data_IF_595663040167
#
_entry.id   IF_595663040167
#
_cell.length_a   1.000
_cell.length_b   1.000
_cell.length_c   1.000
_cell.angle_alpha   90.00
_cell.angle_beta   90.00
_cell.angle_gamma   90.00
#
_symmetry.space_group_name_H-M   'P 1'
#
loop_
_entity.id
_entity.type
_entity.pdbx_description
1 polymer ?
#
# COMPACT_ATOMS: atom_id res chain seq x y z
N UNK A 1 27.99 11.24 -2.57
CA UNK A 1 26.65 12.44 -3.13
C UNK A 1 26.23 12.67 -1.94
N UNK A 2 25.25 13.70 -1.98
CA UNK A 2 23.77 14.02 -0.94
C UNK A 2 23.27 13.08 -1.23
N UNK A 3 22.22 12.40 0.15
CA UNK A 3 20.94 11.25 -0.92
C UNK A 3 19.60 12.32 -0.59
N UNK A 4 19.08 11.84 -1.34
CA UNK A 4 17.82 12.54 -2.12
C UNK A 4 16.90 12.77 -0.48
N UNK A 5 16.02 13.85 -0.34
CA UNK A 5 15.25 14.57 0.27
C UNK A 5 13.98 13.04 0.31
N UNK A 6 13.50 12.90 1.05
CA UNK A 6 12.20 12.26 1.40
C UNK A 6 10.78 12.87 0.82
N UNK A 7 9.94 12.34 -0.27
CA UNK A 7 8.89 13.11 -0.40
C UNK A 7 7.78 13.42 0.99
N UNK A 8 7.20 14.19 1.30
CA UNK A 8 6.70 14.27 2.44
C UNK A 8 5.44 15.71 2.30
N UNK A 9 4.70 15.23 2.47
CA UNK A 9 3.15 16.43 2.38
C UNK A 9 2.20 16.52 3.48
N UNK A 10 1.32 17.12 3.32
CA UNK A 10 0.61 17.00 4.43
C UNK A 10 -0.78 15.99 3.32
N UNK A 11 -1.12 14.90 4.25
CA UNK A 11 -1.87 14.10 3.86
C UNK A 11 -1.17 12.21 3.61
N UNK A 12 0.03 13.02 3.09
CA UNK A 12 0.91 12.10 2.52
C UNK A 12 1.05 10.44 3.55
N UNK A 13 0.56 9.49 2.73
CA UNK A 13 0.62 7.89 3.24
C UNK A 13 1.81 7.32 2.65
N UNK A 14 2.71 6.37 3.86
CA UNK A 14 4.00 5.75 3.71
C UNK A 14 3.94 4.91 4.38
N UNK A 15 4.56 3.83 3.59
CA UNK A 15 5.09 2.61 3.88
C UNK A 15 6.63 3.08 4.56
N UNK A 16 6.82 2.67 5.83
CA UNK A 16 7.97 2.67 6.51
C UNK A 16 8.63 1.82 7.44
N UNK A 17 9.67 1.42 7.26
CA UNK A 17 10.31 0.48 7.45
C UNK A 17 12.22 1.15 8.17
N UNK A 18 12.61 0.07 8.98
CA UNK A 18 14.05 0.02 9.18
C UNK A 18 14.46 -1.41 10.25
N UNK A 19 15.69 -1.96 9.99
CA UNK A 19 16.25 -2.66 10.60
C UNK A 19 17.67 -2.32 11.15
N UNK A 20 17.73 -4.01 11.90
CA UNK A 20 19.09 -3.98 13.01
C UNK A 20 20.24 -3.55 12.14
N UNK A 21 21.13 -3.42 12.67
CA UNK A 21 22.97 -3.12 11.94
C UNK A 21 22.98 -4.56 11.88
N UNK A 22 24.20 -4.69 10.99
CA UNK A 22 24.69 -6.19 10.50
C UNK A 22 22.62 -7.37 11.01
N UNK A 23 21.88 -7.18 10.26
CA UNK A 23 20.41 -8.10 11.14
C UNK A 23 20.71 -8.01 12.04
N UNK A 24 21.44 -7.49 12.91
CA UNK A 24 21.05 -7.88 15.22
C UNK A 24 19.59 -7.11 14.52
N UNK A 25 19.51 -8.15 16.35
CA UNK A 25 17.86 -7.49 17.17
C UNK A 25 18.02 -6.45 17.47
N UNK A 26 16.49 -6.21 16.90
CA UNK A 26 16.31 -4.64 17.73
C UNK A 26 15.16 -4.83 18.56
N UNK A 27 14.45 -5.95 18.77
CA UNK A 27 13.62 -6.44 19.93
C UNK A 27 14.29 -7.48 20.46
N UNK A 28 14.85 -7.34 21.54
CA UNK A 28 15.51 -8.70 22.53
C UNK A 28 14.06 -9.41 23.36
N UNK A 29 13.18 -8.51 23.60
CA UNK A 29 12.38 -8.80 24.36
C UNK A 29 11.13 -8.29 24.27
N UNK A 30 9.65 -8.61 24.87
CA UNK A 30 8.38 -7.89 24.81
C UNK A 30 8.62 -6.59 25.44
N UNK A 31 9.56 -6.35 26.44
CA UNK A 31 10.02 -4.87 27.26
C UNK A 31 10.29 -3.85 26.01
N UNK A 32 11.31 -4.74 25.20
CA UNK A 32 11.88 -3.44 24.02
C UNK A 32 10.60 -3.45 23.17
N UNK A 33 9.87 -4.64 22.46
CA UNK A 33 8.59 -4.01 21.60
C UNK A 33 7.52 -3.08 22.44
N UNK A 34 7.34 -3.17 23.82
CA UNK A 34 6.08 -2.41 24.38
C UNK A 34 7.16 -1.23 24.39
N UNK A 35 8.26 -1.01 24.40
CA UNK A 35 8.91 0.57 24.83
C UNK A 35 8.58 0.55 23.95
N UNK A 36 8.91 0.45 22.33
CA UNK A 36 9.23 1.03 21.11
C UNK A 36 7.64 1.69 20.92
N UNK A 37 6.69 0.54 20.56
CA UNK A 37 4.96 0.99 21.12
C UNK A 37 4.37 2.01 21.66
N UNK A 38 5.22 2.33 23.11
CA UNK A 38 5.19 3.63 23.78
C UNK A 38 5.73 5.00 23.24
N UNK A 39 6.09 4.32 22.31
CA UNK A 39 7.66 6.09 21.72
C UNK A 39 6.57 6.39 20.09
N UNK A 40 6.12 5.24 19.65
CA UNK A 40 4.55 5.30 18.86
C UNK A 40 3.60 6.30 19.11
N UNK A 41 2.73 6.03 20.73
CA UNK A 41 2.14 6.62 21.49
C UNK A 41 2.35 7.98 21.44
N UNK A 42 3.82 8.35 21.95
CA UNK A 42 4.47 9.83 22.01
C UNK A 42 4.55 10.61 21.19
N UNK A 43 4.81 10.12 19.85
CA UNK A 43 4.97 10.48 18.40
C UNK A 43 3.93 11.15 17.62
N UNK A 44 2.70 10.35 17.89
CA UNK A 44 1.43 10.55 17.42
C UNK A 44 0.85 11.83 18.22
N UNK A 45 0.99 11.76 19.44
CA UNK A 45 0.46 12.82 20.44
C UNK A 45 1.24 14.52 20.14
N UNK A 46 2.37 14.42 19.40
CA UNK A 46 3.49 15.22 19.46
C UNK A 46 3.66 15.54 18.35
N UNK A 47 3.23 15.33 17.30
CA UNK A 47 3.65 15.46 15.86
C UNK A 47 2.43 15.27 14.83
N UNK A 48 1.25 14.52 15.38
CA UNK A 48 -0.12 14.60 14.27
C UNK A 48 0.23 13.69 13.37
N UNK A 49 1.15 12.58 13.50
CA UNK A 49 1.24 11.31 12.65
C UNK A 49 0.32 10.43 13.02
N UNK A 50 -0.13 9.61 12.05
CA UNK A 50 -1.27 8.69 12.27
C UNK A 50 -1.01 7.22 11.72
N UNK A 51 -0.60 6.43 13.07
CA UNK A 51 -0.36 5.05 12.77
C UNK A 51 -1.67 3.85 11.94
N UNK A 52 -1.67 3.47 10.84
CA UNK A 52 -2.24 2.78 10.53
C UNK A 52 -2.52 1.39 10.91
N UNK A 53 -1.04 0.94 10.17
CA UNK A 53 -0.75 -0.69 10.90
C UNK A 53 1.00 -0.61 11.25
N UNK A 54 1.17 -1.68 11.91
CA UNK A 54 2.47 -1.96 12.61
C UNK A 54 2.65 -3.34 11.91
N UNK A 55 3.68 -4.15 12.38
CA UNK A 55 4.66 -5.48 12.98
C UNK A 55 6.18 -5.48 13.04
N UNK A 56 6.09 -5.73 14.57
CA UNK A 56 7.41 -5.90 15.05
C UNK A 56 8.05 -7.16 15.10
N UNK A 57 9.05 -7.09 13.70
CA UNK A 57 9.93 -8.58 13.34
C UNK A 57 11.35 -8.21 14.85
N UNK A 58 11.87 -9.52 14.64
CA UNK A 58 12.95 -9.32 16.06
C UNK A 58 13.70 -8.26 15.50
N UNK A 59 14.26 -7.76 14.35
CA UNK A 59 15.20 -7.57 13.83
C UNK A 59 14.96 -6.17 12.54
N UNK A 60 13.32 -6.49 12.69
CA UNK A 60 13.15 -4.90 11.93
C UNK A 60 11.41 -4.63 12.13
N UNK A 61 11.43 -3.69 11.69
CA UNK A 61 10.09 -3.31 11.78
C UNK A 61 9.05 -2.90 10.59
N UNK A 62 7.85 -2.84 10.31
CA UNK A 62 6.85 -2.12 9.32
C UNK A 62 5.59 -1.43 10.07
N UNK A 63 5.66 -0.02 9.47
CA UNK A 63 4.69 0.70 9.78
C UNK A 63 3.91 1.20 8.59
N UNK A 64 2.52 1.46 8.39
CA UNK A 64 2.09 2.24 7.46
C UNK A 64 1.17 3.78 7.97
N UNK A 65 1.98 4.51 7.82
CA UNK A 65 2.12 5.75 8.37
C UNK A 65 0.95 6.96 7.58
N UNK A 66 0.52 7.93 7.99
CA UNK A 66 -0.11 8.91 7.24
C UNK A 66 0.95 10.54 7.92
N UNK A 67 0.52 11.02 7.59
CA UNK A 67 1.84 12.65 7.44
C UNK A 67 0.82 13.57 7.38
N UNK A 68 -0.23 13.98 8.30
CA UNK A 68 -1.50 15.02 8.07
C UNK A 68 -0.04 16.66 8.04
N UNK A 69 0.61 16.42 8.71
CA UNK A 69 1.09 17.85 8.98
C UNK A 69 2.35 17.61 8.27
N UNK A 70 3.12 16.96 7.22
CA UNK A 70 4.29 16.52 6.77
C UNK A 70 5.23 16.53 7.90
N UNK A 71 5.39 15.80 8.72
CA UNK A 71 6.30 15.31 9.97
C UNK A 71 6.58 14.19 10.21
N UNK A 72 6.65 13.15 9.22
CA UNK A 72 7.03 12.05 8.76
C UNK A 72 8.83 12.09 9.71
N UNK A 73 9.65 12.24 8.79
CA UNK A 73 11.18 12.63 9.43
C UNK A 73 11.20 12.77 10.80
N UNK A 74 10.53 13.55 11.53
CA UNK A 74 10.97 14.76 12.56
C UNK A 74 10.17 12.99 13.81
N UNK A 75 9.15 12.46 13.18
CA UNK A 75 8.40 12.01 14.03
C UNK A 75 9.33 10.22 14.10
N UNK A 76 9.56 9.84 13.29
CA UNK A 76 10.69 9.06 12.52
C UNK A 76 12.17 8.94 13.35
N UNK A 77 12.81 9.99 13.40
CA UNK A 77 13.71 10.60 14.22
C UNK A 77 14.32 10.72 15.80
N UNK A 78 12.49 11.16 16.05
CA UNK A 78 12.29 10.83 17.57
C UNK A 78 12.06 9.50 18.18
N UNK A 79 11.34 8.57 17.72
CA UNK A 79 10.62 7.19 18.01
C UNK A 79 12.38 6.78 17.80
N UNK A 80 13.14 6.65 16.64
CA UNK A 80 14.17 5.97 16.83
C UNK A 80 15.34 6.33 17.51
N UNK A 81 15.49 7.78 17.67
CA UNK A 81 16.79 8.00 18.78
C UNK A 81 16.53 7.45 19.91
N UNK A 82 15.10 7.92 20.50
CA UNK A 82 15.18 7.48 21.69
C UNK A 82 15.08 6.19 22.01
N UNK A 83 14.28 5.23 21.44
CA UNK A 83 14.34 3.46 20.86
C UNK A 83 16.00 3.27 20.97
N UNK A 84 16.85 3.66 20.43
CA UNK A 84 18.36 3.49 20.12
C UNK A 84 19.02 3.62 21.67
N UNK A 85 18.54 4.92 22.43
CA UNK A 85 19.00 5.10 23.78
C UNK A 85 18.80 4.05 24.62
N UNK A 86 17.35 4.25 24.68
CA UNK A 86 16.72 3.00 25.40
C UNK A 86 17.24 1.43 25.56
N UNK A 87 17.11 1.19 24.44
CA UNK A 87 17.59 -0.44 23.67
C UNK A 87 19.05 -0.28 24.48
N UNK A 88 20.32 0.74 23.90
CA UNK A 88 21.11 0.61 24.07
C UNK A 88 21.70 0.42 26.07
N UNK A 89 20.83 1.52 26.68
CA UNK A 89 21.01 1.22 27.98
C UNK A 89 20.99 0.36 28.85
N UNK A 90 19.45 -0.06 28.17
CA UNK A 90 19.03 -1.35 28.61
C UNK A 90 19.99 -3.05 28.43
N UNK A 91 20.61 -3.00 27.58
CA UNK A 91 21.31 -3.87 27.38
C UNK A 91 22.84 -4.01 27.10
N UNK A 92 23.23 -3.09 28.00
CA UNK A 92 24.77 -2.78 28.13
C UNK A 92 25.23 -2.40 26.78
N UNK A 93 24.94 -1.95 25.99
CA UNK A 93 25.69 -1.84 24.44
C UNK A 93 25.23 -0.21 24.00
N UNK A 94 26.48 -0.16 22.90
CA UNK A 94 27.14 0.95 22.50
C UNK A 94 26.88 1.18 20.96
N UNK A 95 26.68 2.37 20.63
CA UNK A 95 26.72 2.91 19.24
C UNK A 95 25.39 2.47 18.44
N UNK A 96 25.58 2.45 17.46
CA UNK A 96 24.33 2.10 16.30
C UNK A 96 23.22 1.40 16.35
N UNK A 97 22.28 1.14 16.93
CA UNK A 97 21.18 -0.16 16.91
C UNK A 97 20.81 -0.32 15.04
N UNK A 98 20.05 0.52 14.44
CA UNK A 98 19.57 0.61 12.75
C UNK A 98 20.76 0.55 12.17
N UNK A 99 20.30 -0.33 10.93
CA UNK A 99 21.54 -0.27 9.72
C UNK A 99 21.46 1.37 9.22
N UNK A 100 20.71 1.95 9.70
CA UNK A 100 20.93 3.68 8.77
C UNK A 100 19.36 4.53 9.03
N UNK A 101 19.19 5.30 8.30
CA UNK A 101 18.07 6.18 8.17
C UNK A 101 17.18 5.30 7.52
N UNK A 102 15.82 5.19 8.16
CA UNK A 102 14.54 4.47 8.31
C UNK A 102 14.30 4.33 6.42
N UNK A 103 13.60 3.68 5.49
CA UNK A 103 13.09 3.54 4.67
C UNK A 103 11.95 4.00 4.16
N UNK A 104 11.55 4.61 3.05
CA UNK A 104 10.22 4.80 3.48
C UNK A 104 9.29 5.03 1.90
N UNK A 105 8.40 4.33 1.77
CA UNK A 105 8.17 4.18 0.36
C UNK A 105 6.38 5.11 0.33
N UNK A 106 6.64 6.37 -0.33
CA UNK A 106 5.48 6.42 -0.82
C UNK A 106 4.16 6.44 -1.03
N UNK A 107 2.70 6.18 -0.93
CA UNK A 107 2.01 5.32 -1.17
C UNK A 107 1.10 6.64 -2.07
N UNK A 108 0.16 6.04 -3.18
CA UNK A 108 -0.65 7.10 -3.72
C UNK A 108 -1.99 6.76 -3.41
N UNK A 109 -2.50 5.83 -4.05
CA UNK A 109 -4.05 5.93 -3.69
C UNK A 109 -4.54 4.37 -3.01
N UNK A 110 -5.70 4.52 -2.45
CA UNK A 110 -6.45 3.92 -1.44
C UNK A 110 -6.12 1.78 -1.57
N UNK A 111 -6.15 1.53 -3.04
CA UNK A 111 -5.98 -0.22 -3.13
C UNK A 111 -4.32 -0.36 -2.42
N UNK A 112 -3.27 0.58 -2.81
CA UNK A 112 -1.89 0.77 -2.43
C UNK A 112 -1.88 0.58 -1.03
N UNK A 113 -2.52 1.56 -0.34
CA UNK A 113 -3.01 1.57 1.22
C UNK A 113 -3.44 0.23 2.03
N UNK A 114 -4.28 -0.06 0.98
CA UNK A 114 -4.51 -1.80 1.70
C UNK A 114 -4.26 -2.68 1.85
N UNK A 115 -3.33 -2.91 0.41
CA UNK A 115 -2.13 -3.81 -0.07
C UNK A 115 -1.52 -3.89 0.64
N UNK A 116 -0.26 -2.45 1.42
CA UNK A 116 0.56 -2.15 2.44
C UNK A 116 0.18 -2.57 3.32
N UNK A 117 -0.94 -2.73 3.86
CA UNK A 117 -1.98 -2.85 5.46
C UNK A 117 -1.57 -3.95 5.38
N UNK A 118 -2.55 -4.96 4.69
CA UNK A 118 -2.05 -6.31 4.23
C UNK A 118 -0.83 -7.00 4.55
N UNK A 119 0.44 -6.67 3.72
CA UNK A 119 1.53 -6.91 3.78
C UNK A 119 2.13 -6.61 4.86
N UNK A 120 1.95 -6.04 5.60
CA UNK A 120 2.82 -5.08 6.99
C UNK A 120 1.99 -6.48 7.70
N UNK A 121 1.01 -6.83 8.16
CA UNK A 121 0.47 -7.28 8.91
C UNK A 121 0.55 -8.95 8.27
N UNK A 122 0.93 -9.45 7.09
CA UNK A 122 1.12 -10.97 6.97
C UNK A 122 2.77 -11.18 7.09
N UNK A 123 3.52 -10.27 7.46
CA UNK A 123 4.97 -10.67 7.88
C UNK A 123 5.41 -11.26 8.46
N UNK A 124 4.45 -11.73 10.00
CA UNK A 124 4.52 -12.91 10.68
C UNK A 124 4.63 -14.32 9.76
N UNK A 125 3.19 -14.12 8.48
CA UNK A 125 3.29 -15.37 8.13
C UNK A 125 4.31 -15.85 6.93
N UNK A 126 4.62 -14.99 6.66
CA UNK A 126 5.89 -14.94 5.50
C UNK A 126 7.49 -15.15 6.18
N UNK A 127 7.39 -15.19 7.38
CA UNK A 127 8.47 -14.53 8.07
C UNK A 127 8.50 -16.54 8.99
N UNK A 128 7.12 -17.47 8.55
CA UNK A 128 6.91 -18.63 9.07
C UNK A 128 6.48 -18.40 10.80
N UNK A 129 6.31 -17.71 11.34
CA UNK A 129 6.65 -17.27 12.97
C UNK A 129 5.10 -17.79 13.52
N UNK A 130 4.09 -17.59 12.33
CA UNK A 130 2.64 -17.97 12.80
C UNK A 130 1.83 -19.00 11.52
N UNK A 131 1.20 -19.48 11.79
CA UNK A 131 0.39 -19.83 10.09
C UNK A 131 -0.54 -18.74 9.68
N UNK A 132 -1.22 -18.84 8.67
CA UNK A 132 -2.23 -17.54 8.81
C UNK A 132 -3.45 -17.87 9.47
N UNK A 133 -4.11 -18.86 9.43
CA UNK A 133 -5.30 -19.07 10.76
C UNK A 133 -5.06 -18.65 12.14
N UNK A 134 -3.63 -18.40 12.32
CA UNK A 134 -3.37 -18.02 13.27
C UNK A 134 -2.75 -16.91 13.93
N UNK A 135 -2.81 -15.80 12.70
CA UNK A 135 -2.30 -14.51 12.52
C UNK A 135 -2.61 -13.55 13.48
N UNK A 136 -3.73 -14.05 14.38
CA UNK A 136 -4.31 -12.96 15.70
C UNK A 136 -3.89 -13.28 16.66
N UNK A 137 -2.73 -14.41 16.63
CA UNK A 137 -2.17 -14.81 18.08
C UNK A 137 -0.53 -14.04 17.75
N UNK A 138 -0.03 -13.35 17.10
CA UNK A 138 0.86 -12.28 16.48
C UNK A 138 0.71 -11.37 17.70
N UNK A 139 1.28 -11.27 18.95
CA UNK A 139 0.79 -10.25 19.31
C UNK A 139 1.55 -8.61 18.89
N UNK A 140 2.77 -9.18 18.14
CA UNK A 140 3.12 -7.76 18.21
C UNK A 140 2.89 -7.40 16.91
N UNK A 141 1.88 -7.19 16.66
CA UNK A 141 1.26 -6.56 14.63
C UNK A 141 -0.04 -5.78 15.46
N UNK A 142 -0.56 -5.43 14.70
CA UNK A 142 -1.90 -4.38 14.54
C UNK A 142 -2.95 -5.54 14.08
N UNK A 143 -3.12 -6.67 13.76
CA UNK A 143 -4.16 -7.42 13.14
C UNK A 143 -4.88 -7.90 14.14
N UNK A 144 -4.53 -8.24 15.70
CA UNK A 144 -5.08 -8.79 16.30
C UNK A 144 -6.05 -7.29 16.91
N UNK A 145 -5.93 -6.20 16.96
CA UNK A 145 -6.80 -4.98 17.10
C UNK A 145 -8.18 -4.48 16.23
N UNK A 146 -7.23 -4.91 14.54
CA UNK A 146 -8.19 -5.32 13.39
C UNK A 146 -9.31 -6.24 13.97
N UNK A 147 -8.63 -7.20 14.04
CA UNK A 147 -9.39 -8.84 14.18
C UNK A 147 -10.97 -8.50 15.91
N UNK A 148 -10.51 -7.34 16.27
CA UNK A 148 -11.13 -7.33 17.40
C UNK A 148 -10.77 -8.72 18.65
N UNK A 149 -9.73 -9.24 18.34
CA UNK A 149 -8.85 -10.11 19.52
C UNK A 149 -8.34 -9.10 20.89
N UNK A 150 -7.47 -8.09 20.50
CA UNK A 150 -7.43 -7.28 21.60
C UNK A 150 -8.07 -6.04 21.76
N UNK A 151 -7.78 -5.55 22.69
CA UNK A 151 -7.91 -4.06 23.09
C UNK A 151 -7.20 -2.78 21.74
N UNK A 152 -7.59 -2.14 20.89
CA UNK A 152 -7.13 -0.90 20.27
C UNK A 152 -6.44 -0.09 20.73
N UNK A 153 -4.97 0.10 20.86
CA UNK A 153 -4.29 0.90 21.47
C UNK A 153 -5.12 2.30 20.95
N UNK A 154 -5.27 3.36 21.59
CA UNK A 154 -6.02 5.02 21.29
C UNK A 154 -4.95 5.58 20.69
N UNK A 155 -3.60 4.91 20.28
CA UNK A 155 -2.69 6.13 19.10
C UNK A 155 -3.03 5.18 17.52
N UNK A 156 -3.62 3.97 17.69
CA UNK A 156 -3.50 3.28 16.48
C UNK A 156 -4.69 4.08 16.00
N UNK A 157 -5.02 3.44 14.81
CA UNK A 157 -5.95 4.49 13.49
C UNK A 157 -6.87 3.13 12.55
N UNK A 158 -7.73 2.87 13.29
CA UNK A 158 -8.38 1.69 11.81
C UNK A 158 -9.41 1.78 10.81
N UNK A 159 -9.68 3.55 11.25
CA UNK A 159 -11.02 3.41 10.59
C UNK A 159 -11.13 4.03 9.51
N UNK A 160 -10.12 4.42 8.69
CA UNK A 160 -9.87 4.40 7.24
C UNK A 160 -9.92 3.24 6.57
N UNK A 161 -9.36 1.94 7.49
CA UNK A 161 -8.89 0.57 6.63
C UNK A 161 -10.35 -0.37 6.82
N UNK A 162 -11.35 -0.01 8.35
CA UNK A 162 -12.25 -0.90 8.44
C UNK A 162 -13.25 -0.16 8.06
N UNK A 163 -13.76 1.20 7.98
CA UNK A 163 -14.31 1.63 7.14
C UNK A 163 -15.13 0.87 5.58
N UNK A 164 -13.93 0.32 4.86
CA UNK A 164 -14.48 -0.63 3.99
C UNK A 164 -14.68 -2.14 3.88
N UNK A 165 -14.63 -2.42 5.19
CA UNK A 165 -15.44 -3.77 5.81
C UNK A 165 -16.47 -3.56 6.50
N UNK A 166 -17.73 -4.18 6.34
CA UNK A 166 -18.85 -4.26 7.46
C UNK A 166 -18.66 -4.81 8.60
N UNK A 167 -17.69 -5.55 8.40
CA UNK A 167 -17.59 -6.26 10.32
C UNK A 167 -15.79 -6.57 10.02
N UNK A 168 -15.16 -6.77 11.37
CA UNK A 168 -13.55 -7.25 11.15
C UNK A 168 -13.28 -8.44 10.57
N UNK A 169 -14.33 -9.52 10.91
CA UNK A 169 -14.66 -11.02 9.95
C UNK A 169 -13.71 -11.03 8.52
N UNK A 170 -14.53 -9.53 8.18
CA UNK A 170 -14.49 -9.05 6.45
C UNK A 170 -13.23 -8.99 6.00
N UNK A 171 -12.69 -7.60 7.08
CA UNK A 171 -11.28 -7.50 7.54
C UNK A 171 -10.26 -8.87 7.17
N UNK A 172 -10.26 -9.60 8.53
CA UNK A 172 -9.62 -10.81 8.79
C UNK A 172 -9.74 -11.63 7.75
N UNK A 173 -10.39 -12.25 6.78
CA UNK A 173 -10.71 -12.83 5.36
C UNK A 173 -9.68 -12.05 4.41
N UNK A 174 -10.25 -10.68 4.38
CA UNK A 174 -9.47 -10.00 3.43
C UNK A 174 -7.74 -10.39 3.56
N UNK A 175 -7.32 -10.09 4.96
CA UNK A 175 -6.12 -10.19 5.14
C UNK A 175 -5.35 -11.60 4.89
N UNK A 176 -6.19 -12.88 5.15
CA UNK A 176 -6.04 -14.14 5.16
C UNK A 176 -6.64 -14.66 4.05
N UNK A 177 -7.02 -14.12 2.90
CA UNK A 177 -7.24 -14.66 1.66
C UNK A 177 -5.88 -14.91 0.79
N UNK A 178 -5.41 -15.76 0.11
CA UNK A 178 -4.67 -16.48 -0.44
C UNK A 178 -4.18 -15.30 -1.78
N UNK A 179 -2.50 -14.23 -1.17
CA UNK A 179 -2.47 -13.82 -2.34
C UNK A 179 -1.59 -15.24 -3.18
N UNK A 180 -1.49 -15.49 -5.01
CA UNK A 180 -0.42 -15.86 -5.22
C UNK A 180 0.84 -15.15 -4.53
N UNK A 181 1.92 -16.52 -4.29
CA UNK A 181 2.78 -16.04 -3.78
C UNK A 181 3.69 -14.88 -4.78
N UNK A 182 3.75 -15.13 -6.43
CA UNK A 182 4.56 -14.67 -6.72
C UNK A 182 3.86 -12.92 -7.27
N UNK A 183 2.34 -12.88 -6.95
CA UNK A 183 2.48 -11.54 -6.50
C UNK A 183 2.59 -11.00 -5.32
N UNK A 184 3.08 -11.26 -4.46
CA UNK A 184 3.26 -10.88 -2.79
C UNK A 184 4.90 -10.41 -3.06
N UNK A 185 5.70 -11.32 -3.98
CA UNK A 185 7.17 -11.65 -3.69
C UNK A 185 7.58 -9.87 -4.53
N UNK A 186 6.50 -10.42 -5.65
CA UNK A 186 6.94 -8.98 -6.72
C UNK A 186 6.50 -7.60 -6.14
N UNK A 187 5.60 -7.71 -5.86
CA UNK A 187 4.88 -6.40 -4.41
C UNK A 187 6.05 -6.14 -3.60
N UNK A 188 6.98 -6.74 -3.02
CA UNK A 188 7.90 -6.55 -1.89
C UNK A 188 9.32 -6.16 -2.75
N UNK A 189 9.55 -6.89 -3.77
CA UNK A 189 10.57 -6.66 -4.84
C UNK A 189 10.73 -5.17 -5.01
N UNK A 190 9.71 -4.74 -5.04
CA UNK A 190 9.58 -3.36 -6.31
C UNK A 190 9.11 -2.43 -4.76
N UNK A 191 8.32 -2.53 -4.12
CA UNK A 191 8.02 -1.72 -2.25
C UNK A 191 9.58 -1.30 -2.12
N UNK A 192 10.72 -2.05 -2.13
CA UNK A 192 11.71 -2.50 -1.33
C UNK A 192 13.20 -1.29 -2.23
N UNK A 193 12.81 -0.99 -3.17
CA UNK A 193 13.76 -0.24 -3.80
C UNK A 193 13.64 1.20 -3.40
N UNK A 194 15.06 1.97 -3.86
CA UNK A 194 15.03 3.30 -3.30
C UNK A 194 14.41 4.14 -4.89
N UNK A 195 13.66 5.29 -4.43
CA UNK A 195 12.72 5.94 -5.16
C UNK A 195 11.79 5.22 -5.70
N UNK A 196 11.31 4.33 -5.02
CA UNK A 196 10.04 3.74 -5.77
C UNK A 196 8.68 4.60 -5.22
N UNK A 197 7.81 4.79 -5.80
CA UNK A 197 6.46 4.94 -5.20
C UNK A 197 5.46 4.21 -5.69
N UNK A 198 4.66 3.88 -4.73
CA UNK A 198 3.39 3.20 -4.85
C UNK A 198 2.16 3.39 -5.48
N UNK A 199 2.32 3.97 -6.61
CA UNK A 199 1.15 4.55 -7.46
C UNK A 199 1.58 5.17 -8.78
N UNK A 200 0.37 5.18 -9.74
CA UNK A 200 0.13 5.17 -10.95
C UNK A 200 1.49 6.58 -11.46
N UNK A 201 1.70 6.25 -12.84
CA UNK A 201 2.43 7.07 -13.76
C UNK A 201 2.52 8.56 -13.76
N UNK A 202 0.80 8.84 -13.57
CA UNK A 202 0.45 9.90 -13.32
C UNK A 202 0.81 10.80 -12.00
N UNK A 203 0.65 9.79 -10.95
CA UNK A 203 1.03 10.21 -9.66
C UNK A 203 2.55 10.86 -9.66
N UNK A 204 3.31 10.00 -10.03
CA UNK A 204 4.77 9.69 -9.95
C UNK A 204 4.97 11.04 -10.73
N UNK A 205 4.45 11.53 -12.03
CA UNK A 205 4.96 12.82 -13.52
C UNK A 205 4.19 13.98 -11.95
N UNK A 206 2.96 14.10 -11.62
CA UNK A 206 2.39 14.91 -10.67
C UNK A 206 3.56 15.13 -9.69
N UNK A 207 4.64 13.78 -8.67
CA UNK A 207 5.10 14.56 -7.58
C UNK A 207 6.65 15.27 -8.38
N UNK A 208 7.01 14.56 -9.73
CA UNK A 208 7.81 15.11 -10.37
C UNK A 208 8.37 16.48 -10.67
N UNK A 209 7.08 16.92 -11.02
CA UNK A 209 6.65 18.30 -11.25
C UNK A 209 6.44 18.98 -10.22
N UNK A 210 6.25 18.58 -9.00
CA UNK A 210 5.87 19.31 -7.63
C UNK A 210 7.25 19.80 -6.60
N UNK A 211 7.96 18.33 -6.82
CA UNK A 211 9.79 18.77 -6.00
C UNK A 211 10.46 18.54 -6.79
N UNK A 212 10.91 19.03 -7.82
CA UNK A 212 11.87 18.72 -9.08
C UNK A 212 12.20 17.52 -9.52
N UNK A 213 12.79 17.89 -11.18
CA UNK A 213 12.94 16.91 -11.93
C UNK A 213 14.50 16.14 -11.47
N UNK A 214 15.07 16.30 -10.54
CA UNK A 214 16.09 15.69 -9.81
C UNK A 214 16.15 14.15 -9.39
N UNK A 215 14.45 13.93 -9.07
CA UNK A 215 14.75 12.51 -8.15
C UNK A 215 13.78 11.96 -9.55
N UNK A 216 14.97 10.48 -9.57
CA UNK A 216 14.22 9.50 -10.49
C UNK A 216 13.10 8.50 -9.90
N UNK A 217 11.75 9.12 -9.97
CA UNK A 217 11.13 7.99 -9.11
C UNK A 217 10.43 7.01 -9.85
N UNK A 218 10.26 5.76 -9.77
CA UNK A 218 9.66 5.03 -10.23
C UNK A 218 8.48 4.19 -9.90
N UNK A 219 7.45 4.29 -10.85
CA UNK A 219 6.58 3.51 -10.51
C UNK A 219 6.19 2.32 -9.82
N UNK A 220 6.25 1.78 -8.83
CA UNK A 220 6.42 0.31 -8.18
C UNK A 220 5.22 -0.62 -8.43
N UNK A 221 4.93 -0.68 -9.88
CA UNK A 221 3.29 -1.23 -10.33
C UNK A 221 4.24 -2.23 -11.77
N UNK A 222 4.41 -3.39 -11.26
CA UNK A 222 4.71 -4.23 -12.17
C UNK A 222 3.45 -5.54 -11.88
N UNK A 223 2.64 -5.21 -11.55
CA UNK A 223 1.94 -6.82 -10.75
C UNK A 223 0.96 -7.02 -12.00
N UNK A 224 0.61 -6.27 -12.34
CA UNK A 224 -0.44 -6.77 -13.95
C UNK A 224 -0.06 -6.03 -15.06
N UNK A 225 0.10 -7.69 -16.41
CA UNK A 225 0.23 -6.69 -17.68
C UNK A 225 -1.06 -6.94 -18.36
N UNK A 226 -1.08 -6.03 -19.24
CA UNK A 226 -2.13 -5.28 -20.35
C UNK A 226 -3.11 -6.86 -20.63
N UNK A 227 -2.40 -7.82 -20.95
CA UNK A 227 -2.85 -9.24 -21.25
C UNK A 227 -3.70 -9.81 -20.40
N UNK A 228 -3.36 -9.86 -19.17
CA UNK A 228 -3.82 -10.19 -18.03
C UNK A 228 -5.07 -9.60 -16.99
N UNK A 229 -4.68 -8.09 -17.21
CA UNK A 229 -6.25 -6.88 -17.17
C UNK A 229 -7.44 -7.62 -17.93
N UNK A 230 -6.89 -7.44 -19.22
CA UNK A 230 -7.74 -7.90 -20.38
C UNK A 230 -8.18 -9.10 -20.41
N UNK A 231 -7.44 -10.10 -20.35
CA UNK A 231 -8.35 -11.30 -19.77
C UNK A 231 -9.48 -11.56 -18.76
N UNK A 232 -8.61 -10.80 -17.85
CA UNK A 232 -9.85 -10.90 -16.66
C UNK A 232 -10.88 -9.75 -16.70
N UNK A 233 -10.84 -9.02 -17.12
CA UNK A 233 -12.16 -8.22 -17.50
C UNK A 233 -12.68 -8.75 -18.45
N UNK A 234 -12.40 -9.43 -19.51
CA UNK A 234 -13.33 -10.07 -20.30
C UNK A 234 -13.94 -11.28 -19.98
N UNK A 235 -13.54 -12.11 -18.86
CA UNK A 235 -13.99 -13.29 -18.50
C UNK A 235 -14.87 -12.76 -17.52
N UNK A 236 -14.75 -11.87 -17.06
CA UNK A 236 -15.74 -11.16 -15.82
C UNK A 236 -17.45 -10.95 -16.78
N UNK A 237 -16.62 -10.37 -18.11
CA UNK A 237 -17.87 -9.53 -18.71
C UNK A 237 -19.11 -10.64 -19.94
N UNK A 238 -17.92 -11.97 -19.69
CA UNK A 238 -18.88 -12.71 -20.50
C UNK A 238 -18.74 -12.35 -22.44
N UNK A 239 -17.68 -11.32 -22.49
CA UNK A 239 -17.29 -10.96 -23.80
C UNK A 239 -16.21 -11.61 -24.64
N UNK A 240 -16.00 -11.56 -25.82
CA UNK A 240 -14.95 -12.02 -26.60
C UNK A 240 -13.58 -10.82 -26.55
N UNK A 241 -12.64 -11.27 -26.94
CA UNK A 241 -10.95 -10.05 -26.85
C UNK A 241 -11.69 -8.92 -28.11
N UNK A 242 -12.38 -9.27 -28.70
CA UNK A 242 -12.71 -7.86 -29.28
C UNK A 242 -13.06 -7.06 -29.16
N UNK A 243 -14.28 -7.15 -28.35
CA UNK A 243 -15.00 -6.03 -27.68
C UNK A 243 -14.30 -5.17 -26.84
N UNK A 244 -12.84 -5.52 -26.38
CA UNK A 244 -12.26 -4.40 -25.64
C UNK A 244 -10.98 -3.34 -26.29
N UNK A 245 -10.84 -3.96 -27.86
CA UNK A 245 -10.10 -2.85 -28.69
C UNK A 245 -10.80 -2.43 -29.58
N UNK A 246 -11.89 -2.93 -30.09
CA UNK A 246 -12.95 -1.71 -31.34
C UNK A 246 -13.81 -0.92 -30.57
N UNK A 247 -13.57 0.10 -30.73
CA UNK A 247 -14.37 0.93 -29.78
C UNK A 247 -15.88 1.34 -30.72
N UNK A 248 -16.81 0.53 -30.11
CA UNK A 248 -18.38 0.88 -30.22
C UNK A 248 -19.09 1.26 -29.28
N UNK A 249 -19.53 2.71 -29.18
CA UNK A 249 -20.25 3.80 -28.13
C UNK A 249 -21.34 2.97 -28.05
N UNK A 250 -21.56 3.41 -26.52
CA UNK A 250 -22.90 2.54 -25.66
C UNK A 250 -21.96 1.46 -24.71
N UNK A 251 -23.64 0.72 -24.48
CA UNK A 251 -23.23 -0.59 -23.98
C UNK A 251 -22.07 -1.21 -23.58
N UNK A 252 -22.07 -1.28 -24.84
CA UNK A 252 -20.75 -2.52 -25.46
C UNK A 252 -18.99 -1.91 -25.20
N UNK A 253 -18.99 -0.73 -24.78
CA UNK A 253 -18.17 -0.25 -24.17
C UNK A 253 -17.46 -0.59 -22.55
N UNK A 254 -18.49 -1.38 -22.14
CA UNK A 254 -18.31 -1.34 -20.66
C UNK A 254 -16.85 -2.09 -20.64
N UNK A 255 -16.70 -3.28 -20.79
CA UNK A 255 -15.12 -4.04 -20.79
C UNK A 255 -14.07 -2.88 -21.08
N UNK A 256 -14.03 -2.30 -22.00
CA UNK A 256 -13.24 -1.60 -22.27
C UNK A 256 -12.86 -0.45 -21.25
N UNK A 257 -13.50 -0.01 -20.80
CA UNK A 257 -13.64 1.52 -20.19
C UNK A 257 -13.41 0.76 -18.40
N UNK A 258 -13.79 -0.37 -18.56
CA UNK A 258 -13.15 -0.88 -17.08
C UNK A 258 -12.08 -1.46 -17.36
N UNK A 259 -11.17 -2.16 -18.50
CA UNK A 259 -9.85 -2.66 -19.12
C UNK A 259 -9.03 -1.67 -18.66
N UNK A 260 -8.81 -0.20 -19.48
CA UNK A 260 -8.68 1.60 -19.46
C UNK A 260 -8.37 1.80 -18.02
N UNK A 261 -9.26 1.29 -17.32
CA UNK A 261 -9.81 2.20 -15.90
C UNK A 261 -8.31 1.63 -14.91
N UNK A 262 -8.68 0.15 -14.86
CA UNK A 262 -7.81 -0.74 -14.28
C UNK A 262 -5.95 -0.96 -14.99
N UNK A 263 -6.34 -0.75 -16.38
CA UNK A 263 -4.55 -0.90 -17.04
C UNK A 263 -4.11 0.42 -15.84
N UNK A 264 -4.73 1.91 -16.05
CA UNK A 264 -4.05 3.10 -15.82
C UNK A 264 -3.49 2.92 -14.46
N UNK A 265 -4.31 2.03 -13.45
CA UNK A 265 -4.13 2.26 -12.23
C UNK A 265 -3.19 0.79 -11.84
N UNK A 266 -3.10 -0.36 -12.66
CA UNK A 266 -2.29 -1.41 -11.91
C UNK A 266 -1.23 -1.92 -12.99
N UNK A 267 -0.34 -1.31 -14.38
CA UNK A 267 0.25 -1.08 -14.95
C UNK A 267 1.18 0.38 -14.96
N UNK A 268 2.54 0.18 -15.59
CA UNK A 268 2.84 1.24 -15.45
C UNK A 268 2.87 2.12 -17.14
N UNK A 269 1.39 1.64 -17.94
CA UNK A 269 1.30 1.80 -19.17
C UNK A 269 1.52 3.50 -19.49
N UNK A 270 1.76 3.64 -20.22
CA UNK A 270 1.90 5.36 -20.75
C UNK A 270 0.04 5.64 -21.03
N UNK A 271 -0.15 7.18 -21.43
CA UNK A 271 -1.48 6.93 -21.96
C UNK A 271 -1.28 6.83 -23.72
N UNK A 272 -0.09 7.19 -23.88
CA UNK A 272 0.09 6.56 -25.81
C UNK A 272 -0.22 5.43 -25.68
N UNK A 273 0.51 4.53 -25.44
CA UNK A 273 0.16 2.87 -24.95
C UNK A 273 -1.42 2.82 -24.84
N UNK A 274 -1.54 3.06 -23.96
CA UNK A 274 -3.27 2.87 -23.38
C UNK A 274 -4.56 3.14 -24.79
N UNK A 275 -3.57 4.15 -25.19
CA UNK A 275 -4.48 5.15 -26.21
C UNK A 275 -4.38 4.05 -27.65
N UNK A 276 -3.52 3.57 -27.92
CA UNK A 276 -3.07 2.39 -28.98
C UNK A 276 -3.97 1.26 -28.70
N UNK A 277 -3.61 0.51 -27.33
CA UNK A 277 -3.91 -0.38 -27.05
C UNK A 277 -5.71 -0.31 -27.18
N UNK A 278 -6.71 0.34 -26.96
CA UNK A 278 -7.64 0.14 -26.69
C UNK A 278 -8.49 1.09 -27.42
N UNK A 279 -8.01 1.58 -28.65
CA UNK A 279 -8.62 2.25 -29.83
C UNK A 279 -9.04 3.89 -29.36
N UNK A 280 -8.60 4.34 -28.58
CA UNK A 280 -8.17 6.02 -28.08
C UNK A 280 -7.84 6.47 -29.34
N UNK A 281 -8.54 7.77 -29.59
CA UNK A 281 -7.97 9.25 -30.75
C UNK A 281 -6.45 9.17 -30.09
N UNK A 282 -6.74 9.53 -29.36
CA UNK A 282 -4.91 10.25 -28.25
C UNK A 282 -4.78 10.11 -26.98
N UNK A 283 -3.77 10.13 -26.13
CA UNK A 283 -3.28 10.32 -25.02
C UNK A 283 -4.13 10.90 -23.95
N UNK A 284 -5.05 12.24 -24.74
CA UNK A 284 -5.99 13.07 -23.85
C UNK A 284 -7.19 12.45 -23.61
N UNK A 285 -7.57 11.62 -24.53
CA UNK A 285 -9.19 10.76 -24.81
C UNK A 285 -9.09 9.83 -23.40
N UNK A 286 -7.60 9.24 -23.86
CA UNK A 286 -7.53 8.12 -22.59
C UNK A 286 -7.51 9.01 -21.40
N UNK A 287 -7.00 10.23 -20.75
CA UNK A 287 -7.44 11.00 -19.54
C UNK A 287 -8.78 11.49 -19.31
N UNK A 288 -9.68 11.68 -20.78
CA UNK A 288 -11.11 12.07 -20.21
C UNK A 288 -11.28 10.38 -19.90
N UNK A 289 -11.53 9.52 -21.09
CA UNK A 289 -12.03 8.40 -20.90
C UNK A 289 -11.84 7.64 -18.97
N UNK A 290 -10.73 7.63 -18.74
CA UNK A 290 -10.20 7.32 -17.43
C UNK A 290 -10.72 8.05 -16.43
N UNK A 291 -11.06 9.25 -16.09
CA UNK A 291 -11.82 10.13 -15.40
C UNK A 291 -13.20 9.67 -15.81
N UNK A 292 -14.01 9.67 -16.72
CA UNK A 292 -15.52 9.33 -16.82
C UNK A 292 -15.70 8.03 -16.63
N UNK A 293 -14.96 6.89 -16.68
CA UNK A 293 -14.55 5.63 -16.07
C UNK A 293 -14.89 5.55 -14.43
N UNK A 294 -13.88 6.28 -14.19
CA UNK A 294 -13.94 6.58 -12.32
C UNK A 294 -14.47 6.73 -11.46
N UNK A 295 -15.56 7.76 -12.16
CA UNK A 295 -16.74 8.55 -11.69
C UNK A 295 -17.54 8.41 -12.13
N UNK A 296 -18.31 7.23 -13.13
CA UNK A 296 -19.11 6.38 -13.53
C UNK A 296 -20.29 6.45 -12.28
N UNK A 297 -21.84 7.12 -12.69
CA UNK A 297 -22.73 6.38 -11.44
C UNK A 297 -23.26 4.61 -12.15
N UNK A 298 -22.86 4.37 -13.20
CA UNK A 298 -23.12 3.29 -13.82
C UNK A 298 -23.41 1.90 -12.98
N UNK A 299 -24.23 1.27 -12.59
CA UNK A 299 -23.96 0.29 -11.13
C UNK A 299 -23.44 -0.83 -12.35
N UNK A 300 -23.90 -1.01 -13.60
CA UNK A 300 -22.76 -2.44 -14.38
C UNK A 300 -21.74 -2.02 -14.63
N UNK A 301 -21.21 -0.71 -14.98
CA UNK A 301 -19.80 -0.78 -14.37
C UNK A 301 -19.17 -0.99 -13.35
N UNK A 302 -20.09 -0.27 -12.70
CA UNK A 302 -19.05 -0.81 -10.77
C UNK A 302 -19.20 -1.50 -10.60
N UNK A 303 -20.26 -2.93 -10.92
CA UNK A 303 -20.43 -4.18 -10.98
C UNK A 303 -19.25 -5.33 -11.61
N UNK A 304 -19.18 -4.96 -13.05
CA UNK A 304 -17.74 -5.65 -13.94
C UNK A 304 -16.19 -5.20 -13.18
N UNK A 305 -16.24 -3.76 -12.78
CA UNK A 305 -15.03 -3.46 -12.04
C UNK A 305 -14.79 -4.29 -10.50
N UNK A 306 -15.54 -4.25 -9.82
CA UNK A 306 -15.80 -5.13 -8.59
C UNK A 306 -15.08 -6.19 -9.15
N UNK A 307 -15.79 -6.93 -9.88
CA UNK A 307 -15.80 -8.48 -10.12
C UNK A 307 -14.57 -8.88 -10.58
N UNK A 308 -13.96 -7.78 -11.67
CA UNK A 308 -12.50 -7.57 -12.29
C UNK A 308 -11.51 -7.40 -11.05
N UNK A 309 -11.68 -6.39 -10.15
CA UNK A 309 -10.63 -6.66 -9.13
C UNK A 309 -10.80 -7.92 -8.21
N UNK A 310 -11.73 -8.14 -7.88
CA UNK A 310 -11.90 -9.51 -6.83
C UNK A 310 -11.03 -10.35 -7.70
N UNK A 311 -11.40 -10.73 -9.10
CA UNK A 311 -10.71 -11.80 -10.31
C UNK A 311 -9.29 -11.49 -9.95
N UNK A 312 -8.27 -10.49 -9.95
CA UNK A 312 -7.08 -10.14 -9.57
C UNK A 312 -6.58 -10.49 -8.51
N UNK A 313 -8.11 -10.86 -7.47
CA UNK A 313 -7.15 -11.16 -6.39
C UNK A 313 -7.26 -9.91 -5.26
N UNK A 314 -7.51 -8.63 -5.92
CA UNK A 314 -7.54 -7.07 -5.37
C UNK A 314 -9.33 -6.76 -4.99
N UNK A 315 -9.82 -8.00 -4.32
CA UNK A 315 -11.10 -7.91 -3.79
C UNK A 315 -11.12 -6.61 -2.58
N UNK A 316 -11.46 -5.30 -3.49
CA UNK A 316 -12.33 -4.35 -2.41
C UNK A 316 -13.51 -4.32 -2.23
N UNK A 317 -14.32 -5.04 -1.60
CA UNK A 317 -15.41 -5.43 -0.58
C UNK A 317 -16.13 -4.22 -0.63
N UNK A 318 -16.99 -4.08 -1.45
CA UNK A 318 -18.16 -3.29 -1.69
C UNK A 318 -18.37 -2.03 -1.16
N UNK A 319 -17.74 -0.89 -0.95
CA UNK A 319 -17.80 0.79 -1.40
C UNK A 319 -17.31 1.42 -2.38
N UNK A 320 -18.19 2.42 -2.99
CA UNK A 320 -17.98 3.10 -4.26
C UNK A 320 -16.52 3.85 -4.11
N UNK A 321 -15.82 3.54 -5.12
CA UNK A 321 -14.61 4.53 -5.60
C UNK A 321 -15.63 5.95 -5.93
N UNK A 322 -16.19 6.65 -5.06
CA UNK A 322 -16.98 7.65 -5.24
C UNK A 322 -16.98 8.53 -4.27
N UNK A 323 -16.06 9.38 -3.84
CA UNK A 323 -16.48 11.09 -3.23
C UNK A 323 -15.43 11.44 -4.10
#
# INVERSE_FOLDING_TARGET
MARQPRIDYPGAAHHVMNRGADHQAIFRDDSDRRGFLNLWSRAVARFGIVVVSYCLMGNHFHLLVESPNAQLSRSLQFVMQMYTQRFNARHGRDGALFRGRFHSVLIDSDIYFERVGRYIELNPVAAGLVPAERLSDYEWSSFGAYAGRIGRPAWLSVDRMLDRYRTPDQYVRFVQSQLDDRQLERFYANALRPGVVLGGVDFVKKLGRTHGASMELTAGIDDFTLDEIDRIVLNCAGCPRVTIYNGTSGRDDLPRRVALGLAHILTNSHRGELAERYGYPSPDAVGFAIRRSTRSPDPELKRLREASLKALGLDLFGHSLGR
#
